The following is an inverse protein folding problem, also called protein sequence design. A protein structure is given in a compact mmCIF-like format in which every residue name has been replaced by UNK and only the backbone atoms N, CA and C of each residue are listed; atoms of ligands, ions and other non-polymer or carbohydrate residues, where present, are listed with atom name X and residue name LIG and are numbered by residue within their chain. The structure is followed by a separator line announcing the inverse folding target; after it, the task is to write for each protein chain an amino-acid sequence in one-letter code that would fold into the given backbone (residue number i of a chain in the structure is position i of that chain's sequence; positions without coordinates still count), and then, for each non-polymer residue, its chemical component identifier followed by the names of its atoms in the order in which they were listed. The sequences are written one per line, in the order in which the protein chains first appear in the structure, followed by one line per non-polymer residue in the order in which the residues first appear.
data_IF_074851898101
#
_entry.id   IF_074851898101
#
_cell.length_a   1.000
_cell.length_b   1.000
_cell.length_c   1.000
_cell.angle_alpha   90.00
_cell.angle_beta   90.00
_cell.angle_gamma   90.00
#
_symmetry.space_group_name_H-M   'P 1'
#
loop_
_entity.id
_entity.type
_entity.pdbx_description
1 polymer ?
#
# COMPACT_ATOMS: atom_id res chain seq x y z
N UNK A 1 3.91 -0.74 8.47
CA UNK A 1 3.24 -0.95 7.21
C UNK A 1 4.22 -1.25 6.28
N UNK A 2 3.66 -2.21 5.83
CA UNK A 2 4.14 -3.52 4.94
C UNK A 2 3.48 -3.44 2.95
N UNK A 3 4.54 -3.45 2.51
CA UNK A 3 4.14 -3.66 0.74
C UNK A 3 3.27 -5.10 0.68
N UNK A 4 2.82 -5.08 -0.21
CA UNK A 4 1.77 -6.39 -0.65
C UNK A 4 2.17 -7.44 -1.11
N UNK A 5 2.77 -8.20 -0.29
CA UNK A 5 3.55 -9.38 -0.29
C UNK A 5 3.52 -10.39 0.55
N UNK A 6 2.77 -11.83 0.15
CA UNK A 6 2.37 -12.56 1.62
C UNK A 6 3.48 -13.04 2.40
N UNK A 7 4.66 -13.65 2.01
CA UNK A 7 6.17 -13.99 2.33
C UNK A 7 6.20 -13.04 3.47
N UNK A 8 5.99 -11.71 3.21
CA UNK A 8 6.37 -10.59 4.46
C UNK A 8 4.97 -10.11 5.32
N UNK A 9 3.78 -10.63 4.99
CA UNK A 9 3.09 -10.37 6.00
C UNK A 9 3.14 -11.64 7.42
N UNK A 10 3.39 -13.18 6.27
CA UNK A 10 3.06 -14.28 7.48
C UNK A 10 4.82 -14.41 7.75
N UNK A 11 5.91 -13.90 7.85
CA UNK A 11 7.20 -13.50 8.36
C UNK A 11 6.66 -12.81 9.82
N UNK A 12 6.08 -11.57 9.03
CA UNK A 12 6.00 -10.05 10.23
C UNK A 12 4.92 -10.46 11.73
N UNK A 13 3.92 -11.67 11.13
CA UNK A 13 2.80 -11.41 11.70
C UNK A 13 3.43 -12.93 12.79
N UNK A 14 4.21 -13.83 12.55
CA UNK A 14 4.64 -14.73 13.15
C UNK A 14 5.80 -14.18 14.05
N UNK A 15 6.39 -13.07 13.89
CA UNK A 15 7.56 -12.89 14.51
C UNK A 15 7.00 -11.78 15.71
N UNK A 16 5.90 -11.33 14.93
CA UNK A 16 5.42 -9.76 16.11
C UNK A 16 3.76 -9.95 16.15
N UNK A 17 3.85 -10.94 16.85
CA UNK A 17 1.90 -11.26 16.62
C UNK A 17 1.23 -9.95 17.57
N UNK A 18 1.51 -9.35 18.41
CA UNK A 18 1.18 -7.88 18.81
C UNK A 18 1.65 -7.10 18.08
N UNK A 19 1.70 -6.63 17.00
CA UNK A 19 2.09 -5.32 16.10
C UNK A 19 1.02 -5.40 15.45
N UNK A 20 0.35 -4.13 15.10
CA UNK A 20 -0.73 -3.93 14.06
C UNK A 20 0.07 -4.21 12.79
N UNK A 21 -0.33 -4.96 11.83
CA UNK A 21 0.21 -4.86 10.59
C UNK A 21 -0.75 -3.80 9.84
N UNK A 22 0.03 -3.26 9.13
CA UNK A 22 -0.93 -2.23 7.89
C UNK A 22 -0.22 -2.34 6.25
N UNK A 23 -0.88 -1.96 5.47
CA UNK A 23 -0.52 -1.83 4.26
C UNK A 23 -0.22 -0.78 3.97
N UNK A 24 0.87 -0.25 3.07
CA UNK A 24 0.99 1.36 2.58
C UNK A 24 0.18 1.16 1.00
N UNK A 25 -1.14 2.80 1.03
CA UNK A 25 -2.00 2.62 0.51
C UNK A 25 -1.14 3.67 -1.04
N UNK A 26 0.28 3.75 -0.92
CA UNK A 26 1.22 3.76 -1.98
C UNK A 26 1.62 2.91 -2.62
N UNK A 27 1.62 1.68 -2.26
CA UNK A 27 1.64 0.33 -3.05
C UNK A 27 -0.01 -0.06 -3.47
N UNK A 28 -0.75 0.27 -2.73
CA UNK A 28 -2.07 -0.41 -3.04
C UNK A 28 -2.77 0.33 -4.10
N UNK A 29 -2.12 1.51 -4.07
CA UNK A 29 -2.50 2.80 -5.38
C UNK A 29 -1.51 1.88 -6.89
N UNK A 30 -0.65 1.23 -6.80
CA UNK A 30 0.64 1.19 -7.59
C UNK A 30 -0.07 -0.25 -7.65
N UNK A 31 -0.40 -1.34 -6.82
CA UNK A 31 -1.40 -2.80 -7.96
C UNK A 31 -2.03 -2.18 -8.68
N UNK A 32 -3.09 -1.39 -8.39
CA UNK A 32 -4.28 -1.16 -8.88
C UNK A 32 -3.98 -0.67 -10.33
N UNK A 33 -2.86 0.28 -10.26
CA UNK A 33 -2.48 0.65 -11.28
C UNK A 33 -1.69 -0.14 -12.68
N UNK A 34 -0.38 -1.39 -11.51
CA UNK A 34 -0.03 -1.95 -12.71
C UNK A 34 -0.93 -3.06 -13.04
N UNK A 35 -2.06 -3.63 -12.34
CA UNK A 35 -3.26 -4.53 -13.31
C UNK A 35 -4.17 -3.86 -14.00
N UNK A 36 -4.26 -2.49 -14.06
CA UNK A 36 -4.87 -1.77 -15.32
C UNK A 36 -3.73 -1.50 -15.95
N UNK A 37 -3.35 -2.29 -17.15
CA UNK A 37 -2.39 -1.86 -18.36
C UNK A 37 -2.79 -0.98 -19.49
N UNK A 38 -3.85 -0.22 -18.85
CA UNK A 38 -5.21 0.29 -19.62
C UNK A 38 -4.95 1.83 -19.58
N UNK A 39 -4.43 3.20 -20.42
CA UNK A 39 -4.09 4.17 -20.47
C UNK A 39 -4.17 4.99 -19.15
N UNK A 40 -2.89 5.67 -19.14
CA UNK A 40 -2.31 6.80 -18.08
C UNK A 40 -3.07 8.39 -18.99
N UNK A 41 -3.94 8.24 -20.03
CA UNK A 41 -4.08 9.38 -20.58
C UNK A 41 -5.16 9.57 -20.51
N UNK A 42 -6.63 8.95 -19.81
CA UNK A 42 -7.91 9.38 -20.37
C UNK A 42 -8.17 9.79 -18.74
N UNK A 43 -8.91 11.16 -18.63
CA UNK A 43 -9.00 11.74 -17.17
C UNK A 43 -9.75 11.09 -16.87
N UNK A 44 -10.90 10.97 -17.30
CA UNK A 44 -12.43 9.96 -16.61
C UNK A 44 -12.05 8.76 -16.08
N UNK A 45 -11.52 7.72 -16.66
CA UNK A 45 -11.12 6.69 -16.40
C UNK A 45 -10.31 6.44 -14.88
N UNK A 46 -9.31 7.67 -15.24
CA UNK A 46 -8.10 7.56 -14.41
C UNK A 46 -8.80 7.86 -12.59
N UNK A 47 -9.81 8.90 -13.24
CA UNK A 47 -10.64 9.64 -11.79
C UNK A 47 -11.45 8.14 -11.27
N UNK A 48 -12.18 7.55 -11.90
CA UNK A 48 -13.11 6.32 -11.74
C UNK A 48 -12.10 5.36 -11.10
N UNK A 49 -11.02 5.02 -10.88
CA UNK A 49 -10.00 4.23 -10.77
C UNK A 49 -9.71 4.72 -9.29
N UNK A 50 -8.88 6.11 -9.26
CA UNK A 50 -8.97 6.74 -7.95
C UNK A 50 -10.23 6.78 -7.07
N UNK A 51 -11.57 6.74 -7.42
CA UNK A 51 -13.06 6.35 -6.59
C UNK A 51 -12.43 4.54 -5.93
N UNK A 52 -12.21 3.65 -6.98
CA UNK A 52 -12.29 2.67 -6.59
C UNK A 52 -10.60 2.29 -5.55
N UNK A 53 -9.68 3.35 -5.78
CA UNK A 53 -9.21 3.02 -5.12
C UNK A 53 -9.10 3.49 -3.04
N UNK A 54 -9.63 4.55 -3.71
CA UNK A 54 -10.51 4.86 -2.16
C UNK A 54 -11.51 4.68 -1.26
N UNK A 55 -11.53 3.36 -1.75
CA UNK A 55 -12.63 2.29 -0.83
C UNK A 55 -12.23 1.98 0.74
N UNK A 56 -11.13 1.95 0.64
CA UNK A 56 -9.92 1.50 1.86
C UNK A 56 -9.96 3.10 2.90
N UNK A 57 -10.49 3.93 2.69
CA UNK A 57 -11.24 5.08 3.32
C UNK A 57 -12.69 4.77 4.18
N UNK A 58 -13.07 4.20 3.39
CA UNK A 58 -14.75 3.75 4.16
C UNK A 58 -14.22 3.14 5.70
N UNK A 59 -15.51 3.32 6.47
CA UNK A 59 -15.33 2.83 7.64
C UNK A 59 -15.09 0.99 7.16
N UNK A 60 -14.55 -0.14 7.87
CA UNK A 60 -14.53 -1.41 7.63
C UNK A 60 -15.63 -2.00 7.25
N UNK A 61 -16.91 -1.92 7.95
CA UNK A 61 -18.46 -2.09 7.48
C UNK A 61 -19.10 -2.07 6.45
N UNK A 62 -18.30 -0.84 5.82
CA UNK A 62 -18.79 0.20 4.40
C UNK A 62 -18.19 -0.56 3.41
N UNK A 63 -16.97 -0.96 3.55
CA UNK A 63 -16.09 -1.15 2.38
C UNK A 63 -16.80 -2.15 1.21
N UNK A 64 -17.36 -3.21 2.13
CA UNK A 64 -18.15 -4.26 1.08
C UNK A 64 -19.53 -3.60 0.12
N UNK A 65 -19.80 -2.84 1.06
CA UNK A 65 -21.17 -2.22 0.47
C UNK A 65 -20.87 -1.38 -0.60
N UNK A 66 -19.50 -0.22 -0.14
CA UNK A 66 -18.83 0.32 -1.28
C UNK A 66 -18.56 0.09 -2.12
N UNK A 67 -18.16 -1.03 -2.55
CA UNK A 67 -17.56 -1.74 -3.60
C UNK A 67 -18.37 -2.39 -4.74
N UNK A 68 -19.62 -3.27 -4.13
CA UNK A 68 -20.87 -3.53 -4.51
C UNK A 68 -21.47 -2.53 -5.41
N UNK A 69 -21.72 -1.32 -4.55
CA UNK A 69 -22.58 0.09 -5.26
C UNK A 69 -21.47 0.82 -6.48
N UNK A 70 -20.06 0.76 -5.79
CA UNK A 70 -20.06 1.63 -7.10
C UNK A 70 -19.58 0.58 -8.69
N UNK A 71 -19.51 -1.11 -8.05
CA UNK A 71 -19.16 -1.81 -9.08
C UNK A 71 -20.43 -2.21 -10.20
N UNK A 72 -21.63 -1.63 -9.78
CA UNK A 72 -22.57 -0.82 -10.53
C UNK A 72 -22.73 -0.19 -11.33
N UNK A 73 -22.35 1.22 -10.41
CA UNK A 73 -22.21 2.66 -11.07
C UNK A 73 -21.38 2.51 -12.13
N UNK A 74 -20.19 2.09 -12.05
CA UNK A 74 -18.64 2.30 -13.14
C UNK A 74 -19.76 0.83 -14.32
N UNK A 75 -19.85 0.09 -14.52
CA UNK A 75 -20.08 -0.73 -14.69
C UNK A 75 -19.12 -1.51 -16.08
N UNK A 76 -19.10 -2.62 -16.71
CA UNK A 76 -18.77 -3.54 -17.50
C UNK A 76 -17.08 -2.97 -17.96
N UNK A 77 -16.96 -1.62 -17.95
CA UNK A 77 -15.63 -1.39 -18.42
C UNK A 77 -14.63 -1.33 -17.51
N UNK A 78 -15.34 -1.54 -16.23
CA UNK A 78 -14.68 -1.59 -15.00
C UNK A 78 -14.60 -3.28 -14.51
N UNK A 79 -14.84 -4.26 -14.72
CA UNK A 79 -15.27 -4.80 -14.09
C UNK A 79 -13.73 -5.81 -14.15
N UNK A 80 -12.79 -5.60 -14.78
CA UNK A 80 -11.36 -6.78 -14.74
C UNK A 80 -10.69 -6.18 -13.42
N UNK A 81 -11.26 -4.64 -13.24
CA UNK A 81 -10.52 -3.98 -12.05
C UNK A 81 -11.42 -4.48 -10.76
N UNK A 82 -12.80 -4.34 -11.18
CA UNK A 82 -13.19 -4.94 -9.72
C UNK A 82 -13.09 -6.30 -9.56
N UNK A 83 -13.23 -7.24 -10.42
CA UNK A 83 -12.36 -8.83 -10.13
C UNK A 83 -11.26 -8.47 -9.47
N UNK A 84 -10.52 -8.31 -10.05
CA UNK A 84 -8.94 -8.13 -9.44
C UNK A 84 -9.34 -7.34 -7.68
N UNK A 85 -9.95 -6.33 -7.32
CA UNK A 85 -10.19 -6.01 -6.61
C UNK A 85 -11.08 -7.03 -5.29
N UNK A 86 -11.89 -7.93 -6.24
CA UNK A 86 -12.67 -8.80 -5.64
C UNK A 86 -11.91 -9.91 -4.61
N UNK A 87 -10.81 -10.48 -5.43
CA UNK A 87 -9.95 -11.17 -5.76
C UNK A 87 -8.91 -11.46 -4.14
N UNK A 88 -8.34 -9.77 -4.97
CA UNK A 88 -7.09 -9.66 -4.04
C UNK A 88 -7.59 -8.28 -2.37
N UNK A 89 -8.50 -8.37 -1.99
CA UNK A 89 -8.96 -7.33 -1.23
C UNK A 89 -10.26 -7.64 -0.28
N UNK A 90 -11.31 -7.99 -1.13
CA UNK A 90 -12.74 -8.27 -0.46
C UNK A 90 -13.31 -10.02 -0.22
N UNK A 91 -12.47 -10.51 -1.36
CA UNK A 91 -12.97 -11.87 -1.34
C UNK A 91 -14.14 -12.19 -2.03
N UNK A 92 -13.96 -13.16 -3.12
CA UNK A 92 -15.18 -13.20 -4.12
C UNK A 92 -16.15 -14.18 -3.37
N UNK A 93 -17.46 -13.84 -4.25
CA UNK A 93 -19.03 -14.27 -3.12
C UNK A 93 -18.86 -16.01 -3.34
N UNK A 94 -19.56 -16.22 -2.23
CA UNK A 94 -19.84 -18.06 -2.82
C UNK A 94 -21.20 -17.84 -2.72
N UNK A 95 -21.82 -19.10 -3.25
CA UNK A 95 -23.24 -19.40 -3.64
C UNK A 95 -23.76 -19.54 -1.91
N UNK A 96 -22.90 -19.64 -0.74
CA UNK A 96 -23.70 -19.75 0.54
C UNK A 96 -23.81 -18.68 1.23
N UNK A 97 -23.25 -17.55 0.14
CA UNK A 97 -23.52 -15.89 0.72
C UNK A 97 -22.44 -15.75 1.56
N UNK A 98 -21.03 -16.79 2.04
CA UNK A 98 -20.21 -16.05 2.60
C UNK A 98 -19.10 -16.13 1.59
N UNK A 99 -17.94 -14.88 1.73
CA UNK A 99 -16.81 -14.47 1.36
C UNK A 99 -15.71 -15.20 1.62
N UNK A 100 -15.14 -15.65 0.13
CA UNK A 100 -13.56 -16.27 0.67
C UNK A 100 -12.28 -15.70 1.04
N UNK A 101 -11.60 -15.97 1.99
CA UNK A 101 -10.63 -15.42 2.17
C UNK A 101 -9.56 -14.54 1.51
N UNK A 102 -9.69 -13.30 0.93
CA UNK A 102 -8.93 -12.38 -0.18
C UNK A 102 -7.12 -12.81 0.18
N UNK A 103 -6.45 -12.23 -0.65
CA UNK A 103 -5.24 -12.27 -0.65
C UNK A 103 -4.74 -11.32 0.59
N UNK A 104 -5.16 -10.31 0.86
CA UNK A 104 -4.97 -8.99 2.21
C UNK A 104 -6.41 -8.85 2.35
N UNK A 105 -6.80 -8.83 3.81
CA UNK A 105 -7.57 -8.63 4.31
C UNK A 105 -8.38 -7.13 4.33
N UNK A 106 -9.44 -6.60 4.41
CA UNK A 106 -10.19 -4.96 5.14
C UNK A 106 -9.15 -5.10 5.94
N UNK A 107 -9.07 -5.63 7.29
CA UNK A 107 -8.12 -4.88 8.18
C UNK A 107 -6.66 -4.64 8.15
N UNK A 108 -6.03 -5.14 6.84
CA UNK A 108 -4.74 -4.84 6.90
C UNK A 108 -4.58 -3.70 5.76
N UNK A 109 -5.89 -3.22 4.89
CA UNK A 109 -5.69 -2.26 3.99
C UNK A 109 -6.27 -1.21 4.08
N UNK A 110 -6.86 -0.87 5.50
CA UNK A 110 -7.93 0.00 5.93
C UNK A 110 -7.42 1.13 5.88
N UNK A 111 -7.41 2.20 5.69
CA UNK A 111 -7.15 3.46 5.73
C UNK A 111 -7.87 4.73 6.59
N UNK A 112 -9.08 4.08 7.06
CA UNK A 112 -10.18 4.88 7.99
C UNK A 112 -9.98 5.32 9.46
N UNK A 113 -9.34 4.38 9.99
CA UNK A 113 -8.43 4.59 11.12
C UNK A 113 -7.22 5.67 11.17
N UNK A 114 -6.42 4.92 9.99
CA UNK A 114 -5.33 5.71 9.54
C UNK A 114 -5.20 7.43 9.65
N UNK A 115 -6.34 7.39 9.23
CA UNK A 115 -6.74 8.86 8.40
C UNK A 115 -7.44 9.78 9.66
N UNK A 116 -7.97 9.13 10.42
CA UNK A 116 -8.28 9.67 11.61
C UNK A 116 -7.94 10.02 12.92
N UNK A 117 -6.83 9.16 12.87
CA UNK A 117 -6.07 8.98 13.68
C UNK A 117 -4.82 9.83 13.65
N UNK A 118 -3.94 10.37 12.42
CA UNK A 118 -3.36 10.95 11.91
C UNK A 118 -2.01 10.44 11.90
N UNK A 119 -2.17 8.39 11.20
CA UNK A 119 -1.36 8.02 11.46
C UNK A 119 -0.67 8.03 10.01
N UNK A 120 0.44 7.31 9.75
CA UNK A 120 1.27 7.44 8.70
C UNK A 120 0.65 6.70 7.24
N UNK A 121 -0.08 7.11 6.27
CA UNK A 121 -0.62 6.11 5.06
C UNK A 121 0.18 5.56 4.66
N UNK A 122 1.67 6.14 4.19
CA UNK A 122 2.78 6.05 3.29
C UNK A 122 3.74 5.42 3.62
N UNK A 123 4.81 4.79 3.50
CA UNK A 123 5.98 4.78 3.61
C UNK A 123 7.21 5.49 3.77
N UNK A 124 6.58 6.63 2.99
CA UNK A 124 6.97 7.82 2.09
C UNK A 124 8.73 7.77 2.51
N UNK A 125 8.25 7.96 4.02
CA UNK A 125 9.57 8.40 4.51
C UNK A 125 10.90 7.22 5.15
N UNK A 126 10.26 6.39 5.36
CA UNK A 126 11.05 5.35 4.84
C UNK A 126 11.87 5.17 3.40
N UNK A 127 11.17 5.39 2.75
CA UNK A 127 11.41 5.09 0.82
C UNK A 127 12.42 6.60 0.48
N UNK A 128 12.12 7.46 1.22
CA UNK A 128 13.14 8.39 1.17
C UNK A 128 14.41 8.46 1.36
N UNK A 129 14.10 7.61 3.20
CA UNK A 129 15.32 7.33 3.55
C UNK A 129 16.68 6.71 2.82
N UNK A 130 15.74 5.36 2.13
CA UNK A 130 16.58 4.09 1.49
C UNK A 130 17.25 5.16 -0.04
N UNK A 131 16.33 5.92 -0.39
CA UNK A 131 17.08 6.83 -2.12
C UNK A 131 17.97 7.45 -1.38
N UNK A 132 17.78 7.91 -0.25
CA UNK A 132 18.93 9.13 0.16
C UNK A 132 20.40 8.22 0.57
N UNK A 133 20.23 7.10 1.04
CA UNK A 133 21.24 5.81 1.65
C UNK A 133 21.78 5.76 0.22
N UNK A 134 20.56 5.15 -0.72
CA UNK A 134 21.75 4.10 -2.06
C UNK A 134 22.09 5.47 -2.37
N UNK A 135 21.75 6.78 -3.07
CA UNK A 135 22.16 7.94 -3.24
C UNK A 135 23.73 8.09 -2.76
N UNK A 136 24.15 8.31 -1.47
CA UNK A 136 25.45 7.85 -0.76
C UNK A 136 26.46 6.69 -1.03
N UNK A 137 25.61 5.70 -1.63
CA UNK A 137 26.84 4.26 -1.54
C UNK A 137 26.86 4.43 -2.80
N UNK A 138 26.10 4.54 -4.02
CA UNK A 138 26.30 4.66 -5.16
C UNK A 138 27.02 3.07 -5.79
N UNK A 139 27.25 2.09 -4.80
CA UNK A 139 27.23 0.86 -5.68
C UNK A 139 26.94 -0.59 -4.56
N UNK A 140 26.15 -1.35 -5.27
CA UNK A 140 25.59 -2.45 -4.50
C UNK A 140 26.50 -2.96 -3.66
N UNK A 141 27.74 -3.14 -3.29
CA UNK A 141 28.43 -3.91 -2.07
C UNK A 141 29.63 -3.25 -1.72
N UNK A 142 29.34 -2.21 -1.19
CA UNK A 142 30.89 -1.42 -0.42
C UNK A 142 31.12 -2.39 0.38
N UNK A 143 32.38 -2.08 1.13
CA UNK A 143 33.06 -2.58 2.28
C UNK A 143 32.47 -2.66 3.44
N UNK A 144 32.61 -3.15 4.66
CA UNK A 144 32.41 -2.53 6.00
C UNK A 144 32.41 -0.87 6.15
N UNK A 145 33.49 -1.08 5.88
CA UNK A 145 34.36 0.67 6.50
C UNK A 145 33.55 1.50 5.55
N UNK A 146 33.95 1.00 4.23
CA UNK A 146 32.84 2.31 3.77
C UNK A 146 31.50 2.64 3.81
N UNK A 147 30.52 1.26 4.30
CA UNK A 147 29.46 1.24 4.91
C UNK A 147 29.60 2.19 5.67
N UNK A 148 30.33 1.94 7.33
CA UNK A 148 30.35 2.85 8.35
C UNK A 148 30.54 4.12 7.86
N UNK A 149 31.84 4.81 7.45
CA UNK A 149 32.08 5.59 7.37
C UNK A 149 30.66 6.98 6.44
N UNK A 150 30.44 6.16 5.70
CA UNK A 150 29.11 6.88 5.04
C UNK A 150 28.22 7.07 5.74
N UNK A 151 27.94 6.68 6.55
CA UNK A 151 26.45 6.16 7.81
C UNK A 151 26.90 7.30 8.67
N UNK A 152 28.27 7.46 8.76
CA UNK A 152 28.60 8.65 10.26
C UNK A 152 28.98 9.97 9.29
N UNK A 153 28.80 9.60 7.82
CA UNK A 153 29.26 11.33 7.14
C UNK A 153 27.77 11.82 7.47
N UNK A 154 26.98 10.87 6.57
CA UNK A 154 25.42 11.38 6.96
C UNK A 154 24.41 11.92 8.32
N UNK A 155 24.88 11.00 9.19
CA UNK A 155 24.06 11.31 10.27
C UNK A 155 24.66 12.90 10.61
N UNK A 156 26.03 12.96 10.53
CA UNK A 156 26.58 14.02 10.95
C UNK A 156 26.42 15.41 10.20
N UNK A 157 25.71 15.35 9.02
CA UNK A 157 25.66 16.22 7.88
C UNK A 157 23.81 16.44 8.49
N UNK A 158 23.36 15.48 8.82
CA UNK A 158 22.04 15.81 9.25
C UNK A 158 21.77 16.19 10.54
N UNK A 159 22.83 16.21 11.47
CA UNK A 159 22.68 17.21 12.77
C UNK A 159 22.65 18.48 12.34
N UNK A 160 23.35 18.81 11.42
CA UNK A 160 23.88 19.96 10.91
C UNK A 160 22.80 21.13 10.34
N UNK A 161 21.95 20.49 10.16
CA UNK A 161 20.74 20.70 9.55
C UNK A 161 19.75 21.18 10.68
N UNK A 162 19.45 20.15 11.79
CA UNK A 162 18.30 20.67 12.98
C UNK A 162 18.70 21.74 13.85
N UNK A 163 20.02 22.36 13.40
CA UNK A 163 20.41 23.48 14.61
C UNK A 163 20.08 24.79 13.95
N UNK A 164 19.35 25.06 12.88
CA UNK A 164 18.72 26.09 12.44
C UNK A 164 17.10 26.05 12.54
#
# INVERSE_FOLDING_TARGET
MLDFEQACLGVFDASFPNVLLSGCYFHLRQSIHRYQNKYENEPEFSHNIHKIAALVFLKPDDVVKGFEDLSVDLGDEYQAVFDYIEETYIGRLRANHTRRKPLFIIDFCKMFHRTTESLMRTNNSAEAYHRRINSIFQCSHPTLWVFLQKLIDEQNATHTDVVH
#
